data_IF_412891621073
#
_entry.id   IF_412891621073
#
_cell.length_a   1.000
_cell.length_b   1.000
_cell.length_c   1.000
_cell.angle_alpha   90.00
_cell.angle_beta   90.00
_cell.angle_gamma   90.00
#
_symmetry.space_group_name_H-M   'P 1'
#
loop_
_entity.id
_entity.type
_entity.pdbx_description
1 polymer ?
#
# COMPACT_ATOMS: atom_id res chain seq x y z
N UNK A 1 1.95 -6.89 18.26
CA UNK A 1 0.56 -7.51 18.36
C UNK A 1 -0.40 -7.26 17.47
N UNK A 2 -1.24 -6.34 17.03
CA UNK A 2 -2.49 -6.64 16.29
C UNK A 2 -2.22 -7.42 14.87
N UNK A 3 -1.11 -6.98 13.74
CA UNK A 3 -0.72 -7.45 12.44
C UNK A 3 -0.53 -9.16 13.44
N UNK A 4 -0.05 -9.50 13.92
CA UNK A 4 0.70 -11.14 14.22
C UNK A 4 -0.71 -11.73 14.59
N UNK A 5 -1.91 -11.08 15.44
CA UNK A 5 -2.97 -12.34 15.68
C UNK A 5 -4.12 -11.99 14.31
N UNK A 6 -3.81 -11.08 13.42
CA UNK A 6 -4.70 -11.13 12.16
C UNK A 6 -3.97 -11.96 11.02
N UNK A 7 -2.48 -12.16 10.82
CA UNK A 7 -2.18 -13.11 10.61
C UNK A 7 -2.30 -15.04 10.65
N UNK A 8 -2.69 -15.27 12.15
CA UNK A 8 -2.73 -16.58 12.81
C UNK A 8 -4.02 -17.09 12.30
N UNK A 9 -5.34 -15.89 11.67
CA UNK A 9 -6.29 -16.43 10.84
C UNK A 9 -6.05 -17.01 9.92
N UNK A 10 -7.15 -18.30 9.17
CA UNK A 10 -6.71 -18.76 7.90
C UNK A 10 -7.38 -17.71 7.07
N UNK A 11 -6.67 -17.69 5.68
CA UNK A 11 -6.80 -16.83 4.74
C UNK A 11 -6.75 -15.37 4.69
N UNK A 12 -6.17 -14.79 5.93
CA UNK A 12 -5.47 -13.60 6.16
C UNK A 12 -3.79 -13.39 5.52
N UNK A 13 -3.35 -13.05 4.70
CA UNK A 13 -2.21 -12.59 4.10
C UNK A 13 -1.85 -11.26 4.93
N UNK A 14 -0.36 -11.21 4.49
CA UNK A 14 0.37 -9.93 4.89
C UNK A 14 -0.62 -8.46 4.28
N UNK A 15 -0.96 -8.73 3.18
CA UNK A 15 -1.65 -7.65 2.55
C UNK A 15 -2.85 -7.26 3.21
N UNK A 16 -3.72 -8.39 3.29
CA UNK A 16 -5.14 -8.27 4.39
C UNK A 16 -4.70 -7.51 5.37
N UNK A 17 -4.17 -7.90 6.07
CA UNK A 17 -3.65 -7.60 7.37
C UNK A 17 -3.38 -6.18 7.48
N UNK A 18 -2.54 -5.84 6.36
CA UNK A 18 -2.34 -4.28 6.62
C UNK A 18 -3.61 -3.25 6.15
N UNK A 19 -4.13 -4.25 4.91
CA UNK A 19 -5.13 -3.19 4.54
C UNK A 19 -6.12 -2.87 5.71
N UNK A 20 -6.42 -4.14 6.51
CA UNK A 20 -7.40 -3.67 7.40
C UNK A 20 -6.87 -2.57 8.87
N UNK A 21 -5.14 -2.99 8.43
CA UNK A 21 -4.57 -1.83 10.00
C UNK A 21 -4.71 -0.34 9.56
N UNK A 22 -4.53 -0.62 8.32
CA UNK A 22 -4.42 0.77 7.67
C UNK A 22 -6.09 1.60 7.55
N UNK A 23 -7.31 1.66 7.33
CA UNK A 23 -8.79 1.43 7.11
C UNK A 23 -9.50 1.16 8.39
N UNK A 24 -9.12 -0.08 9.22
CA UNK A 24 -10.01 -0.29 10.39
C UNK A 24 -9.56 0.17 11.56
N UNK A 25 -8.26 0.01 11.80
CA UNK A 25 -7.54 0.70 12.92
C UNK A 25 -6.89 1.98 12.44
N UNK A 26 -6.56 2.61 11.85
CA UNK A 26 -6.14 3.83 11.22
C UNK A 26 -4.59 4.04 11.81
N UNK A 27 -4.46 2.79 11.92
CA UNK A 27 -2.32 2.79 11.97
C UNK A 27 -1.91 3.20 10.87
N UNK A 28 -0.98 4.46 11.25
CA UNK A 28 -0.63 5.26 10.06
C UNK A 28 0.79 4.73 9.65
N UNK A 29 1.48 3.80 10.01
CA UNK A 29 2.75 3.17 9.69
C UNK A 29 2.03 1.56 9.04
N UNK A 30 0.79 1.01 8.72
CA UNK A 30 0.85 0.22 7.80
C UNK A 30 0.81 0.33 6.35
N UNK A 31 1.43 -0.34 5.80
CA UNK A 31 1.79 -0.69 4.55
C UNK A 31 1.64 -2.31 3.94
N UNK A 32 0.67 -2.12 2.59
CA UNK A 32 0.01 -3.00 2.25
C UNK A 32 1.30 -3.96 1.24
N UNK A 33 2.33 -4.58 1.89
CA UNK A 33 3.69 -4.95 0.71
C UNK A 33 2.44 -5.79 -0.21
N UNK A 34 3.14 -6.43 -1.52
CA UNK A 34 3.19 -6.56 -2.86
C UNK A 34 1.82 -6.27 -3.24
N UNK A 35 1.19 -4.86 -2.87
CA UNK A 35 0.01 -4.60 -3.67
C UNK A 35 0.61 -3.99 -5.16
N UNK A 36 0.13 -4.73 -6.31
CA UNK A 36 -0.09 -3.67 -7.48
C UNK A 36 -0.48 -2.80 -8.00
N UNK A 37 -1.19 -2.48 -7.29
CA UNK A 37 -1.88 -0.85 -7.49
C UNK A 37 -0.51 0.13 -6.35
N UNK A 38 0.09 -0.10 -5.89
CA UNK A 38 1.38 0.40 -5.22
C UNK A 38 2.20 0.49 -6.02
N UNK A 39 2.95 -0.61 -6.59
CA UNK A 39 3.86 -0.60 -7.09
C UNK A 39 3.70 -0.29 -8.17
N UNK A 40 2.69 -0.33 -9.40
CA UNK A 40 2.68 0.74 -10.44
C UNK A 40 2.42 2.10 -9.96
N UNK A 41 1.74 2.63 -8.93
CA UNK A 41 1.70 3.88 -8.83
C UNK A 41 2.86 4.57 -8.56
N UNK A 42 3.75 3.82 -7.97
CA UNK A 42 5.33 4.35 -7.31
C UNK A 42 5.99 4.28 -9.03
N UNK A 43 5.87 3.51 -9.60
CA UNK A 43 6.85 3.52 -11.16
C UNK A 43 6.40 4.88 -11.76
N UNK A 44 4.75 5.23 -12.09
CA UNK A 44 4.33 6.19 -12.59
C UNK A 44 4.31 6.84 -11.80
N UNK A 45 4.68 7.46 -10.78
CA UNK A 45 4.83 8.99 -9.70
C UNK A 45 6.53 9.27 -9.79
N UNK A 46 7.22 8.27 -9.81
CA UNK A 46 8.46 8.50 -9.65
C UNK A 46 9.44 8.24 -10.86
N UNK A 47 8.75 8.40 -12.05
CA UNK A 47 8.99 8.09 -13.45
C UNK A 47 9.79 6.76 -13.64
N UNK A 48 10.29 5.48 -12.98
CA UNK A 48 10.93 4.21 -12.87
C UNK A 48 10.78 4.00 -14.55
N UNK A 49 11.88 3.42 -14.88
CA UNK A 49 11.59 2.81 -16.34
C UNK A 49 11.00 1.49 -16.30
N UNK A 50 10.66 0.54 -15.47
CA UNK A 50 10.17 -0.53 -15.06
C UNK A 50 9.24 -0.38 -13.60
N UNK A 51 7.99 -1.42 -13.44
CA UNK A 51 7.52 -1.16 -12.54
C UNK A 51 8.41 -2.03 -11.33
N UNK A 52 8.84 -1.32 -9.67
CA UNK A 52 9.80 -1.82 -8.73
C UNK A 52 8.83 -3.31 -8.56
N UNK A 53 9.37 -4.45 -7.69
CA UNK A 53 9.69 -5.34 -7.68
C UNK A 53 9.22 -5.01 -5.58
N UNK A 54 8.84 -5.94 -5.25
CA UNK A 54 8.12 -5.95 -3.86
C UNK A 54 8.82 -5.46 -2.97
N UNK A 55 10.52 -5.84 -3.14
CA UNK A 55 11.73 -5.64 -1.96
C UNK A 55 11.78 -4.17 -2.48
N UNK A 56 12.01 -3.65 -3.87
CA UNK A 56 12.25 -2.11 -3.86
C UNK A 56 10.80 -1.56 -3.56
N UNK A 57 9.72 -1.67 -3.82
CA UNK A 57 8.55 -0.60 -3.15
C UNK A 57 8.72 -0.95 -1.72
N UNK A 58 9.02 -1.65 -0.85
CA UNK A 58 9.18 -1.46 -0.14
C UNK A 58 10.10 -1.07 1.22
N UNK A 59 11.30 -0.77 0.34
CA UNK A 59 12.61 -0.34 0.52
C UNK A 59 12.40 1.48 0.39
N UNK A 60 11.22 1.85 -0.91
CA UNK A 60 10.64 2.96 -1.16
C UNK A 60 10.26 3.35 -0.16
N UNK A 61 9.41 2.50 0.29
CA UNK A 61 8.11 2.81 1.54
C UNK A 61 8.57 3.48 2.77
N UNK A 62 10.06 2.62 3.18
CA UNK A 62 10.52 3.47 4.36
C UNK A 62 10.82 4.59 4.25
N UNK A 63 10.99 5.55 3.27
CA UNK A 63 10.87 7.02 3.51
C UNK A 63 10.12 7.62 4.00
N UNK A 64 8.87 7.16 4.04
CA UNK A 64 7.65 7.76 3.94
C UNK A 64 7.11 7.45 5.82
N UNK A 65 7.95 6.53 6.89
CA UNK A 65 8.06 6.22 7.60
C UNK A 65 7.95 7.89 8.46
N UNK A 66 6.64 7.52 9.63
CA UNK A 66 5.75 7.04 10.04
C UNK A 66 4.56 6.58 9.69
N UNK A 67 4.34 7.54 8.27
CA UNK A 67 2.82 7.55 7.46
C UNK A 67 2.69 6.97 6.41
N UNK A 68 3.50 5.58 5.97
CA UNK A 68 3.80 4.74 4.94
C UNK A 68 1.82 4.59 4.67
N UNK A 69 0.73 4.28 5.27
CA UNK A 69 -0.65 4.18 5.57
C UNK A 69 -1.05 5.72 4.77
N UNK A 70 -0.41 6.63 5.03
CA UNK A 70 -0.65 8.08 4.34
C UNK A 70 -0.61 8.17 2.74
N UNK A 71 0.88 7.60 2.67
CA UNK A 71 1.70 7.30 1.02
C UNK A 71 0.58 6.40 0.40
N UNK A 72 0.18 5.44 0.99
CA UNK A 72 -0.38 4.23 0.37
C UNK A 72 -1.93 4.62 -0.29
N UNK A 73 -2.50 5.26 0.50
CA UNK A 73 -3.74 6.12 0.30
C UNK A 73 -3.57 7.08 -0.73
N UNK A 74 -3.04 7.85 -1.22
CA UNK A 74 -2.04 8.77 -2.02
C UNK A 74 -1.78 7.98 -3.67
N UNK A 75 -0.94 6.76 -3.36
CA UNK A 75 -0.68 6.04 -4.60
C UNK A 75 -1.91 5.33 -5.19
N UNK A 76 -2.70 5.03 -4.22
CA UNK A 76 -3.94 4.21 -4.73
C UNK A 76 -4.83 5.45 -5.54
N UNK A 77 -5.12 6.73 -4.63
CA UNK A 77 -5.80 7.27 -5.39
C UNK A 77 -5.41 8.23 -6.71
N UNK A 78 -3.98 7.75 -6.97
CA UNK A 78 -3.54 8.62 -8.14
C UNK A 78 -3.24 7.18 -9.26
N UNK A 79 -3.31 5.89 -8.83
CA UNK A 79 -3.64 4.96 -9.68
C UNK A 79 -4.99 4.66 -10.32
N UNK A 80 -5.85 5.45 -9.24
CA UNK A 80 -6.96 5.29 -9.73
C UNK A 80 -7.73 6.37 -11.28
N UNK A 81 -6.89 8.01 -10.51
CA UNK A 81 -7.03 8.67 -11.52
C UNK A 81 -6.78 8.89 -12.80
N UNK A 82 -5.21 7.88 -12.64
CA UNK A 82 -4.56 8.15 -14.41
C UNK A 82 -5.49 6.67 -14.83
N UNK A 83 -6.00 5.79 -14.49
CA UNK A 83 -7.17 4.98 -15.00
C UNK A 83 -8.65 5.29 -15.08
N UNK A 84 -8.42 6.40 -15.37
CA UNK A 84 -10.25 6.97 -15.71
C UNK A 84 -11.18 6.36 -14.56
N UNK A 85 -10.46 5.95 -13.71
CA UNK A 85 -11.66 5.70 -12.44
C UNK A 85 -11.92 6.58 -11.26
N UNK A 86 -12.80 7.16 -11.58
CA UNK A 86 -13.04 8.94 -10.29
C UNK A 86 -13.70 7.48 -9.07
N UNK A 87 -13.00 7.58 -8.29
CA UNK A 87 -14.21 7.39 -6.77
C UNK A 87 -15.24 7.98 -7.08
N UNK A 88 -16.65 7.81 -7.36
CA UNK A 88 -17.61 9.20 -7.07
C UNK A 88 -18.04 8.58 -5.82
N UNK A 89 -17.98 9.69 -4.93
CA UNK A 89 -18.63 9.01 -3.42
C UNK A 89 -20.08 8.89 -3.49
#
# INVERSE_FOLDING_TARGET
AARKALLELRGIGVWTADTYLLFSLKRADAWPSKDLALEKAIQELMNLPSKPDTEEADRIAERWKPYRAVAARILWHHYLCVRGRRFTA
#
